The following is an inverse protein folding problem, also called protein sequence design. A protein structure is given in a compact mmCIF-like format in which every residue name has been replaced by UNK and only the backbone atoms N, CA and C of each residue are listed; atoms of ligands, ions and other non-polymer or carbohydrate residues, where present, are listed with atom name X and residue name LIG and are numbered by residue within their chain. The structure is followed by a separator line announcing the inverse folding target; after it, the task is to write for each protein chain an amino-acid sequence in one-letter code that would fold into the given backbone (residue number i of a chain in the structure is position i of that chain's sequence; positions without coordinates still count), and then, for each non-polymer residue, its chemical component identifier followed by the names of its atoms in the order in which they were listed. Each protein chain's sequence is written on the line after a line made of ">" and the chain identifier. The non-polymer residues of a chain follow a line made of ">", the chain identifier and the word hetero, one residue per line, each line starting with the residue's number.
data_IF_854644554895
#
_entry.id   IF_854644554895
#
_cell.length_a   1.000
_cell.length_b   1.000
_cell.length_c   1.000
_cell.angle_alpha   90.00
_cell.angle_beta   90.00
_cell.angle_gamma   90.00
#
_symmetry.space_group_name_H-M   'P 1'
#
loop_
_entity.id
_entity.type
_entity.pdbx_description
1 polymer ?
#
# COMPACT_ATOMS: atom_id res chain seq x y z
N UNK A 1 10.72 8.19 -2.64
CA UNK A 1 10.88 9.26 -2.39
C UNK A 1 9.60 9.54 -1.40
N UNK A 2 8.17 8.96 -2.10
CA UNK A 2 6.91 9.52 -1.16
C UNK A 2 6.83 8.68 0.02
N UNK A 3 7.43 7.73 0.15
CA UNK A 3 7.01 6.35 0.97
C UNK A 3 8.14 7.05 2.21
N UNK A 4 9.09 7.06 1.78
CA UNK A 4 9.90 8.15 3.26
C UNK A 4 9.88 9.32 3.45
N UNK A 5 9.36 9.86 3.02
CA UNK A 5 8.83 11.14 3.11
C UNK A 5 7.07 11.44 4.09
N UNK A 6 6.22 10.54 3.97
CA UNK A 6 5.34 9.69 4.37
C UNK A 6 5.68 9.52 5.69
N UNK A 7 6.15 8.16 5.65
CA UNK A 7 6.61 7.77 7.04
C UNK A 7 7.73 8.74 8.11
N UNK A 8 8.34 9.70 8.10
CA UNK A 8 8.66 10.80 8.93
C UNK A 8 7.65 11.17 9.13
N UNK A 9 7.00 12.26 8.45
CA UNK A 9 6.04 12.66 8.36
C UNK A 9 4.74 12.14 9.37
N UNK A 10 4.43 10.96 9.44
CA UNK A 10 3.60 10.20 10.76
C UNK A 10 4.92 9.92 12.12
N UNK A 11 5.70 10.34 12.12
CA UNK A 11 6.64 10.24 13.07
C UNK A 11 6.95 8.89 13.38
N UNK A 12 7.22 8.26 12.33
CA UNK A 12 8.26 6.74 12.32
C UNK A 12 9.60 7.14 12.27
N UNK A 13 10.10 6.12 13.19
CA UNK A 13 11.67 6.06 13.22
C UNK A 13 12.08 5.38 11.79
N UNK A 14 13.19 6.00 11.66
CA UNK A 14 13.80 5.85 9.69
C UNK A 14 14.21 4.28 9.80
N UNK A 15 14.47 3.93 10.60
CA UNK A 15 14.57 2.14 10.70
C UNK A 15 13.25 1.19 10.33
N UNK A 16 12.05 1.93 10.36
CA UNK A 16 11.03 0.60 10.18
C UNK A 16 11.01 1.35 8.39
N UNK A 17 11.01 2.71 8.01
CA UNK A 17 10.24 2.45 6.25
C UNK A 17 11.70 1.82 6.02
N UNK A 18 12.88 2.29 6.16
CA UNK A 18 14.01 1.40 5.73
C UNK A 18 14.00 0.13 5.65
N UNK A 19 13.65 -0.64 6.76
CA UNK A 19 13.65 -1.83 6.90
C UNK A 19 12.64 -2.93 5.97
N UNK A 20 11.14 -2.20 5.94
CA UNK A 20 10.46 -2.66 5.19
C UNK A 20 11.09 -2.58 3.99
N UNK A 21 11.48 -1.51 3.19
CA UNK A 21 11.86 -1.01 2.21
C UNK A 21 12.80 -1.89 1.16
N UNK A 22 13.87 -2.78 2.40
CA UNK A 22 14.62 -3.37 1.54
C UNK A 22 14.11 -5.07 1.63
N UNK A 23 13.45 -5.03 2.73
CA UNK A 23 12.96 -6.93 2.69
C UNK A 23 11.65 -6.80 2.63
N UNK A 24 10.49 -5.77 2.25
CA UNK A 24 9.29 -6.31 1.46
C UNK A 24 9.71 -6.38 0.18
N UNK A 25 9.96 -4.69 -0.25
CA UNK A 25 10.48 -4.77 -1.69
C UNK A 25 8.91 -4.94 -2.24
N UNK A 26 7.74 -4.40 -1.66
CA UNK A 26 6.43 -4.33 -2.29
C UNK A 26 5.93 -2.89 -1.82
N UNK A 27 5.83 -2.20 -2.13
CA UNK A 27 5.16 -0.42 -2.37
C UNK A 27 4.18 -0.35 -1.88
N UNK A 28 3.17 -1.40 -2.27
CA UNK A 28 1.50 -0.77 -1.92
C UNK A 28 1.31 -1.37 -0.34
N UNK A 29 2.11 -2.71 -0.21
CA UNK A 29 1.67 -2.91 1.15
C UNK A 29 2.67 -2.55 2.69
N UNK A 30 3.84 -2.10 2.19
CA UNK A 30 4.68 -0.84 3.00
C UNK A 30 3.77 0.34 3.01
N UNK A 31 3.46 0.84 2.04
CA UNK A 31 2.08 2.40 2.58
C UNK A 31 1.33 1.64 3.09
N UNK A 32 0.48 0.75 2.98
CA UNK A 32 -0.85 0.02 3.59
C UNK A 32 -0.42 -0.20 5.23
N UNK A 33 0.99 -0.84 5.67
CA UNK A 33 1.80 -1.10 6.99
C UNK A 33 1.59 0.05 7.20
N UNK A 34 2.75 1.30 7.02
CA UNK A 34 2.69 2.34 7.97
C UNK A 34 1.52 2.97 8.02
N UNK A 35 0.33 3.41 7.05
CA UNK A 35 -0.99 3.85 7.12
C UNK A 35 -1.75 3.58 7.97
N UNK A 36 -1.93 1.86 8.42
CA UNK A 36 -2.86 1.70 9.15
C UNK A 36 -2.11 1.76 10.82
N UNK A 37 -0.60 1.47 10.67
CA UNK A 37 -0.47 1.87 12.30
C UNK A 37 -0.61 3.52 12.68
N UNK A 38 -0.48 4.40 11.30
CA UNK A 38 -0.44 5.74 11.75
C UNK A 38 -1.41 5.69 12.22
N UNK A 39 -2.72 5.43 11.23
CA UNK A 39 -3.98 5.17 12.05
C UNK A 39 -4.56 4.86 13.12
N UNK A 40 -3.72 4.55 14.08
CA UNK A 40 -4.04 3.89 15.05
C UNK A 40 -4.22 2.11 15.62
N UNK A 41 -3.89 1.48 14.09
CA UNK A 41 -4.14 0.05 13.99
C UNK A 41 -3.05 -0.36 14.34
N UNK A 42 -2.80 -1.88 14.96
CA UNK A 42 -1.76 -2.25 15.34
C UNK A 42 -0.64 -3.28 14.15
N UNK A 43 0.43 -3.27 14.37
CA UNK A 43 1.22 -3.71 13.68
C UNK A 43 0.92 -5.09 12.86
N UNK A 44 0.20 -6.08 13.35
CA UNK A 44 0.37 -7.50 13.51
C UNK A 44 -1.31 -7.56 12.38
N UNK A 45 -1.97 -6.46 12.46
CA UNK A 45 -3.13 -6.19 11.52
C UNK A 45 -2.83 -5.50 10.46
N UNK A 46 -1.78 -4.62 10.64
CA UNK A 46 -1.21 -3.66 9.19
C UNK A 46 -0.34 -5.05 8.70
N UNK A 47 0.49 -6.03 9.13
CA UNK A 47 1.46 -6.68 8.26
C UNK A 47 -0.17 -8.13 7.61
N UNK A 48 -0.63 -8.21 8.44
CA UNK A 48 -1.99 -9.11 8.12
C UNK A 48 -2.74 -8.69 6.72
N UNK A 49 -3.04 -7.18 6.68
CA UNK A 49 -3.71 -6.60 5.44
C UNK A 49 -2.48 -6.48 4.63
N UNK A 50 -1.29 -5.91 4.40
CA UNK A 50 -0.57 -5.90 3.62
C UNK A 50 -0.37 -7.83 2.49
N UNK A 51 0.02 -8.46 3.89
CA UNK A 51 -0.03 -9.77 3.34
C UNK A 51 -1.07 -10.62 2.55
N UNK A 52 -2.22 -9.70 2.42
CA UNK A 52 -3.52 -9.92 1.57
C UNK A 52 -3.42 -9.30 0.34
N UNK A 53 -2.78 -7.71 0.42
CA UNK A 53 -2.57 -7.37 -0.50
C UNK A 53 -1.54 -8.38 -1.41
N UNK A 54 -0.27 -8.75 -0.91
CA UNK A 54 0.84 -9.41 -1.69
C UNK A 54 0.18 -10.63 -1.91
N UNK A 55 -0.81 -11.24 -1.47
CA UNK A 55 -1.33 -12.48 -1.80
C UNK A 55 -0.94 -13.03 -3.59
N UNK A 56 -1.21 -11.59 -4.36
CA UNK A 56 -1.09 -11.55 -6.10
C UNK A 56 0.33 -11.92 -6.31
N UNK A 57 1.68 -12.35 -5.64
CA UNK A 57 2.49 -12.80 -5.81
C UNK A 57 2.86 -14.01 -5.78
N UNK A 58 1.58 -14.70 -5.52
CA UNK A 58 1.67 -16.40 -5.40
C UNK A 58 1.71 -16.66 -7.34
N UNK A 59 0.46 -16.05 -7.86
CA UNK A 59 0.41 -16.04 -9.10
C UNK A 59 1.87 -15.45 -10.54
N UNK A 60 2.05 -14.78 -9.54
CA UNK A 60 3.35 -13.71 -9.94
C UNK A 60 4.60 -14.92 -10.22
N UNK A 61 4.86 -15.73 -9.02
CA UNK A 61 6.04 -16.48 -9.17
C UNK A 61 5.72 -17.73 -9.57
N UNK A 62 4.45 -17.87 -10.09
CA UNK A 62 4.10 -19.17 -10.78
C UNK A 62 4.39 -18.76 -11.96
N UNK A 63 4.04 -17.59 -12.71
CA UNK A 63 4.31 -16.98 -14.16
C UNK A 63 5.93 -16.93 -14.20
N UNK A 64 6.58 -16.10 -13.39
CA UNK A 64 7.86 -16.01 -13.70
C UNK A 64 9.00 -16.89 -13.36
N UNK A 65 8.88 -18.20 -13.16
CA UNK A 65 9.42 -19.31 -12.48
C UNK A 65 10.67 -19.56 -13.16
N UNK A 66 10.43 -19.33 -14.73
CA UNK A 66 11.81 -19.24 -15.57
C UNK A 66 12.85 -17.96 -15.87
N UNK A 67 12.06 -16.81 -15.20
CA UNK A 67 12.98 -15.51 -14.86
C UNK A 67 14.04 -15.16 -13.59
N UNK A 68 13.33 -16.01 -12.50
CA UNK A 68 13.93 -15.63 -11.41
C UNK A 68 15.14 -16.86 -11.33
N UNK A 69 15.91 -17.14 -12.63
CA UNK A 69 16.90 -17.93 -12.20
C UNK A 69 17.07 -19.51 -11.55
N UNK A 70 18.18 -19.82 -11.63
CA UNK A 70 18.82 -21.06 -11.18
C UNK A 70 19.16 -21.08 -9.76
N UNK A 71 19.30 -22.44 -8.90
CA UNK A 71 19.83 -22.67 -7.33
C UNK A 71 19.79 -21.65 -6.59
N UNK A 72 20.54 -20.83 -6.21
CA UNK A 72 20.84 -20.26 -5.22
C UNK A 72 20.38 -18.52 -5.90
N UNK A 73 20.78 -18.44 -7.02
CA UNK A 73 20.49 -17.06 -8.16
C UNK A 73 18.54 -16.94 -8.00
N UNK A 74 18.10 -18.19 -7.43
CA UNK A 74 16.30 -18.10 -7.71
C UNK A 74 16.03 -17.46 -6.44
N UNK A 75 16.93 -17.73 -5.02
CA UNK A 75 15.87 -16.41 -3.75
C UNK A 75 16.16 -15.16 -4.06
N UNK A 76 17.30 -14.89 -4.61
CA UNK A 76 17.82 -13.26 -5.27
C UNK A 76 16.28 -12.93 -6.04
N UNK A 77 16.27 -14.04 -7.13
CA UNK A 77 15.12 -13.71 -7.87
C UNK A 77 14.28 -13.65 -7.42
N UNK A 78 13.58 -14.47 -6.45
CA UNK A 78 12.58 -14.60 -5.50
C UNK A 78 12.41 -12.90 -5.28
N UNK A 79 13.19 -12.77 -4.30
CA UNK A 79 13.31 -12.12 -3.30
C UNK A 79 13.32 -10.26 -4.36
N UNK A 80 13.20 -10.19 -5.34
CA UNK A 80 13.54 -8.73 -6.12
C UNK A 80 12.19 -8.66 -6.84
N UNK A 81 11.21 -10.00 -7.00
CA UNK A 81 9.84 -9.54 -7.52
C UNK A 81 9.11 -9.32 -6.82
N UNK A 82 8.67 -8.13 -8.40
CA UNK A 82 7.79 -7.00 -7.92
C UNK A 82 7.00 -6.54 -8.85
N UNK A 83 5.70 -5.63 -8.60
CA UNK A 83 4.83 -5.84 -10.15
C UNK A 83 5.54 -5.22 -11.41
N UNK A 84 6.48 -4.33 -11.06
CA UNK A 84 7.18 -3.95 -12.06
C UNK A 84 8.09 -4.58 -12.90
N UNK A 85 8.92 -5.48 -12.01
CA UNK A 85 9.54 -6.47 -12.76
C UNK A 85 8.89 -7.72 -13.06
N UNK A 86 7.66 -7.64 -13.02
CA UNK A 86 7.00 -8.73 -13.37
C UNK A 86 6.36 -8.36 -14.73
N UNK A 87 5.93 -7.40 -14.60
CA UNK A 87 5.34 -6.58 -15.89
C UNK A 87 6.44 -6.45 -17.06
N UNK A 88 7.59 -5.78 -16.86
CA UNK A 88 8.71 -5.90 -17.85
C UNK A 88 8.91 -6.85 -17.97
N UNK A 89 9.18 -8.06 -17.18
CA UNK A 89 10.04 -8.99 -17.03
C UNK A 89 8.76 -10.19 -18.68
N UNK A 90 7.72 -10.00 -18.23
CA UNK A 90 6.46 -10.65 -19.53
C UNK A 90 6.13 -9.77 -20.63
N UNK A 91 6.03 -8.58 -20.61
CA UNK A 91 6.32 -7.79 -22.10
C UNK A 91 7.17 -8.11 -23.18
N UNK A 92 8.51 -8.60 -22.61
CA UNK A 92 9.50 -8.71 -23.87
C UNK A 92 9.16 -10.43 -24.83
N UNK A 93 9.59 -9.48 -25.61
CA UNK A 93 9.27 -10.73 -27.29
C UNK A 93 10.00 -12.28 -26.88
N UNK A 94 11.23 -11.70 -26.13
CA UNK A 94 12.26 -12.93 -26.65
C UNK A 94 12.15 -13.11 -25.17
N UNK A 95 12.47 -14.68 -24.74
CA UNK A 95 12.67 -15.41 -23.67
C UNK A 95 14.28 -14.43 -22.67
N UNK A 96 15.19 -14.45 -23.42
CA UNK A 96 16.67 -13.54 -22.94
C UNK A 96 16.35 -12.39 -22.41
N UNK A 97 15.38 -11.75 -23.02
CA UNK A 97 15.15 -10.04 -22.93
C UNK A 97 13.92 -10.10 -21.52
N UNK A 98 13.33 -10.87 -21.74
CA UNK A 98 12.11 -11.42 -20.41
C UNK A 98 13.12 -11.12 -18.93
N UNK A 99 14.08 -12.11 -18.99
CA UNK A 99 14.47 -12.36 -18.07
C UNK A 99 15.60 -11.34 -17.77
N UNK A 100 15.83 -10.63 -18.58
CA UNK A 100 16.81 -9.48 -18.71
C UNK A 100 16.10 -8.28 -18.10
N UNK A 101 14.99 -8.03 -18.37
CA UNK A 101 14.05 -6.85 -17.88
C UNK A 101 13.45 -7.68 -16.57
N UNK A 102 13.40 -8.33 -16.25
CA UNK A 102 12.97 -9.02 -14.94
C UNK A 102 14.12 -8.60 -13.65
N UNK A 103 15.34 -9.15 -14.13
CA UNK A 103 16.38 -9.10 -13.48
C UNK A 103 16.70 -7.18 -13.47
N UNK A 104 16.60 -6.40 -14.34
CA UNK A 104 17.32 -4.53 -14.29
C UNK A 104 16.43 -4.12 -13.67
N UNK A 105 14.93 -4.44 -14.05
CA UNK A 105 13.95 -3.94 -13.20
C UNK A 105 13.80 -4.09 -11.76
N UNK A 106 13.88 -5.53 -11.90
CA UNK A 106 13.94 -5.90 -9.82
C UNK A 106 14.93 -5.32 -9.30
N UNK A 107 16.28 -5.47 -9.98
CA UNK A 107 17.50 -4.95 -8.76
C UNK A 107 17.51 -3.61 -9.08
N UNK A 108 17.12 -2.70 -10.08
CA UNK A 108 16.65 -1.30 -10.14
C UNK A 108 15.57 -0.26 -9.02
N UNK A 109 14.63 -1.16 -9.03
CA UNK A 109 13.56 -1.10 -7.54
C UNK A 109 14.44 -1.30 -6.44
N UNK A 110 15.04 -2.77 -6.13
CA UNK A 110 15.94 -3.30 -4.70
C UNK A 110 16.72 -2.11 -4.54
N UNK A 111 17.43 -1.22 -5.51
CA UNK A 111 18.65 -0.23 -5.29
C UNK A 111 17.97 1.03 -5.13
N UNK A 112 17.21 1.52 -6.21
CA UNK A 112 16.47 3.07 -5.78
C UNK A 112 14.89 2.89 -5.12
N UNK A 113 14.13 2.13 -4.74
CA UNK A 113 13.55 2.10 -3.76
C UNK A 113 14.21 2.63 -2.00
N UNK A 114 15.09 2.03 -1.60
CA UNK A 114 15.37 2.25 -0.04
C UNK A 114 16.34 3.24 -0.54
N UNK A 115 16.57 3.65 -1.27
CA UNK A 115 17.81 5.21 -1.58
C UNK A 115 16.44 6.18 -1.69
N UNK A 116 15.59 5.92 -2.29
CA UNK A 116 13.97 6.78 -2.08
C UNK A 116 13.46 6.92 -0.64
N UNK A 117 13.55 6.05 -0.23
CA UNK A 117 13.28 6.14 1.17
C UNK A 117 14.05 7.05 2.32
N UNK A 118 15.40 6.92 2.14
CA UNK A 118 16.44 7.76 2.96
C UNK A 118 15.92 8.88 2.01
N UNK A 119 16.29 9.47 1.04
CA UNK A 119 16.49 10.61 0.58
C UNK A 119 14.78 11.57 0.98
N UNK A 120 13.70 10.51 0.75
CA UNK A 120 12.58 11.21 0.89
C UNK A 120 12.40 11.55 2.31
N UNK A 121 12.64 10.48 3.47
CA UNK A 121 13.05 11.08 4.78
C UNK A 121 13.78 12.29 5.37
N UNK A 122 15.11 12.63 4.99
CA UNK A 122 15.82 13.33 4.63
C UNK A 122 15.01 14.97 4.20
N UNK A 123 13.82 14.70 2.92
CA UNK A 123 13.10 15.72 2.31
C UNK A 123 12.09 15.90 3.46
N UNK A 124 11.67 14.90 4.19
CA UNK A 124 10.34 14.85 4.65
C UNK A 124 10.52 15.60 6.26
N UNK A 125 11.61 15.84 7.04
CA UNK A 125 12.52 16.39 8.14
C UNK A 125 12.22 18.20 7.97
N UNK A 126 12.06 18.30 6.28
CA UNK A 126 11.86 19.67 5.49
C UNK A 126 10.79 20.38 5.92
N UNK A 127 9.51 19.23 5.54
CA UNK A 127 8.30 19.57 5.56
C UNK A 127 7.64 20.14 6.72
N UNK A 128 6.72 21.20 6.56
CA UNK A 128 5.72 22.00 8.00
C UNK A 128 5.20 20.37 8.21
N UNK A 129 4.07 20.68 9.45
CA UNK A 129 3.48 19.68 9.93
C UNK A 129 2.46 19.02 9.13
N UNK A 130 2.19 17.53 8.67
CA UNK A 130 1.43 16.96 7.69
C UNK A 130 0.23 17.74 7.48
N UNK A 131 -0.80 18.00 8.36
CA UNK A 131 -1.86 18.49 8.64
C UNK A 131 -2.16 19.72 7.59
N UNK A 132 -0.91 20.60 7.73
CA UNK A 132 -0.77 22.40 7.35
C UNK A 132 -0.90 22.27 6.23
N UNK A 133 -0.22 21.07 5.25
CA UNK A 133 0.40 21.06 3.89
C UNK A 133 -0.46 19.90 3.45
N UNK A 134 -1.66 19.12 3.90
CA UNK A 134 -2.79 18.25 3.19
C UNK A 134 -1.78 17.38 3.12
N UNK A 135 -0.96 16.69 3.37
CA UNK A 135 -0.12 14.86 3.77
C UNK A 135 -1.06 14.04 3.97
N UNK A 136 -2.02 14.23 5.04
CA UNK A 136 -3.30 13.43 5.66
C UNK A 136 -4.20 13.01 5.00
N UNK A 137 -4.03 13.53 3.15
CA UNK A 137 -4.94 13.15 2.18
C UNK A 137 -3.88 12.58 1.26
N UNK A 138 -3.07 12.22 1.64
CA UNK A 138 -1.75 11.70 0.74
C UNK A 138 -2.19 9.91 0.49
N UNK A 139 -2.15 9.46 2.14
CA UNK A 139 -2.67 8.17 1.96
C UNK A 139 -3.57 7.50 1.30
N UNK A 140 -4.74 7.94 1.71
CA UNK A 140 -5.73 7.32 0.98
C UNK A 140 -6.34 7.94 -0.29
N UNK A 141 -5.94 8.93 -0.94
CA UNK A 141 -5.29 8.95 -2.20
C UNK A 141 -4.92 8.15 -2.75
N UNK A 142 -3.82 8.00 -2.49
CA UNK A 142 -2.99 6.77 -2.94
C UNK A 142 -3.70 4.86 -2.57
N UNK A 143 -3.81 4.75 -1.61
CA UNK A 143 -4.92 3.41 -1.49
C UNK A 143 -6.00 3.54 -2.47
N UNK A 144 -6.80 4.98 -3.31
CA UNK A 144 -7.59 4.76 -3.93
C UNK A 144 -7.23 4.67 -5.06
N UNK A 145 -6.55 5.42 -5.64
CA UNK A 145 -5.65 5.13 -6.89
C UNK A 145 -5.22 4.15 -7.36
N UNK A 146 -4.72 3.24 -6.43
CA UNK A 146 -3.95 2.00 -6.37
C UNK A 146 -5.71 0.84 -6.63
N UNK A 147 -6.86 1.35 -6.18
CA UNK A 147 -7.91 0.17 -6.36
C UNK A 147 -8.22 1.05 -7.67
N UNK A 148 -8.67 1.96 -8.36
CA UNK A 148 -9.11 2.34 -9.38
C UNK A 148 -9.04 1.41 -10.66
N UNK A 149 -7.85 0.72 -10.74
CA UNK A 149 -7.20 0.17 -12.18
C UNK A 149 -8.18 -1.52 -12.16
N UNK A 150 -8.33 -1.77 -10.62
CA UNK A 150 -9.22 -3.23 -10.13
C UNK A 150 -10.57 -3.16 -10.57
N UNK A 151 -11.27 -2.02 -10.39
CA UNK A 151 -12.29 -1.98 -10.96
C UNK A 151 -12.88 -2.19 -12.34
N UNK A 152 -11.27 -1.77 -13.33
CA UNK A 152 -12.06 -1.44 -14.85
C UNK A 152 -11.98 -2.82 -15.24
N UNK A 153 -11.49 -3.91 -14.99
CA UNK A 153 -11.46 -5.38 -15.43
C UNK A 153 -13.08 -6.00 -15.30
N UNK A 154 -13.32 -6.72 -16.25
CA UNK A 154 -14.90 -7.50 -16.02
C UNK A 154 -14.74 -8.62 -15.46
N UNK A 155 -15.14 -8.29 -14.25
CA UNK A 155 -15.29 -9.48 -12.73
C UNK A 155 -15.91 -10.86 -13.62
N UNK A 156 -15.33 -11.93 -13.59
CA UNK A 156 -16.51 -13.23 -13.69
C UNK A 156 -17.63 -13.21 -13.06
N UNK A 157 -18.76 -12.61 -13.45
CA UNK A 157 -19.94 -13.21 -13.21
C UNK A 157 -20.60 -14.43 -12.78
N UNK A 158 -20.25 -14.53 -11.49
CA UNK A 158 -21.15 -16.08 -11.03
C UNK A 158 -22.70 -15.60 -11.32
N UNK A 159 -23.48 -16.10 -12.23
CA UNK A 159 -24.64 -15.77 -12.29
C UNK A 159 -25.58 -16.54 -11.40
N UNK A 160 -24.74 -17.16 -10.17
CA UNK A 160 -25.70 -17.97 -9.50
C UNK A 160 -26.00 -16.69 -8.19
N UNK A 161 -24.72 -15.80 -8.06
CA UNK A 161 -25.33 -15.01 -6.59
C UNK A 161 -26.24 -13.76 -6.19
N UNK A 162 -26.22 -13.14 -7.88
CA UNK A 162 -27.64 -12.32 -7.86
C UNK A 162 -28.68 -12.10 -7.16
N UNK A 163 -29.48 -13.36 -6.92
CA UNK A 163 -30.75 -13.44 -6.42
C UNK A 163 -30.95 -13.72 -4.52
N UNK A 164 -29.48 -13.27 -3.84
CA UNK A 164 -29.77 -12.96 -2.47
C UNK A 164 -28.89 -11.94 -1.53
N UNK A 165 -28.99 -11.02 -2.52
CA UNK A 165 -28.38 -9.78 -1.46
C UNK A 165 -29.27 -8.15 -1.90
N UNK A 166 -30.55 -8.86 -2.01
CA UNK A 166 -31.53 -7.33 -1.46
C UNK A 166 -32.09 -7.38 -0.30
N UNK A 167 -31.31 -7.00 0.62
CA UNK A 167 -31.88 -6.82 1.70
C UNK A 167 -30.89 -6.91 2.91
N UNK A 168 -30.29 -5.48 3.34
CA UNK A 168 -29.42 -5.60 4.73
C UNK A 168 -28.81 -3.71 4.47
N UNK A 169 -29.58 -2.56 4.48
CA UNK A 169 -29.23 -1.85 5.22
C UNK A 169 -30.11 -0.90 5.81
N UNK A 170 -29.20 -0.63 6.75
CA UNK A 170 -29.68 0.91 7.84
C UNK A 170 -28.42 0.78 9.06
N UNK A 171 -27.03 1.69 9.12
CA UNK A 171 -27.26 2.57 10.50
C UNK A 171 -27.05 2.15 11.80
N UNK A 172 -26.54 3.04 12.21
CA UNK A 172 -26.15 4.44 12.89
C UNK A 172 -24.99 4.97 13.20
N UNK A 173 -25.03 6.42 13.15
CA UNK A 173 -23.57 7.09 13.99
C UNK A 173 -24.16 8.16 14.87
N UNK A 174 -23.31 8.35 15.59
CA UNK A 174 -23.70 9.44 16.63
C UNK A 174 -22.28 10.04 17.47
N UNK A 175 -22.35 11.15 17.74
CA UNK A 175 -21.04 12.14 17.75
C UNK A 175 -21.50 12.50 19.02
N UNK A 176 -19.96 13.04 19.53
CA UNK A 176 -19.74 14.19 20.54
C UNK A 176 -18.08 14.61 20.48
N UNK A 177 -17.85 16.02 20.86
CA UNK A 177 -17.34 17.34 20.95
C UNK A 177 -15.70 17.22 21.23
N UNK A 178 -15.31 17.58 20.22
CA UNK A 178 -13.63 18.62 21.00
C UNK A 178 -12.74 18.44 20.88
N UNK A 179 -11.71 19.20 19.95
CA UNK A 179 -10.61 19.81 20.44
C UNK A 179 -9.09 19.23 20.29
N UNK A 180 -8.13 19.67 19.35
CA UNK A 180 -7.15 19.69 19.43
C UNK A 180 -5.70 18.70 19.91
N UNK A 181 -5.34 18.08 18.42
CA UNK A 181 -4.51 16.82 18.47
C UNK A 181 -3.39 16.70 17.06
N UNK A 182 -3.13 17.94 16.56
CA UNK A 182 -1.74 18.14 15.57
C UNK A 182 -0.84 17.51 16.07
N UNK A 183 -0.35 18.00 17.78
CA UNK A 183 0.78 17.76 18.39
C UNK A 183 0.80 16.38 18.33
N UNK A 184 -0.21 15.44 18.99
CA UNK A 184 -0.15 14.14 19.84
C UNK A 184 0.22 13.09 18.85
N UNK A 185 -0.11 12.80 17.69
CA UNK A 185 -0.17 11.96 16.76
C UNK A 185 1.42 11.81 16.58
N UNK A 186 2.46 12.97 16.16
CA UNK A 186 3.70 12.47 16.14
C UNK A 186 4.79 11.45 17.66
N UNK A 187 3.97 12.36 19.07
CA UNK A 187 4.22 12.13 20.39
C UNK A 187 3.63 10.78 20.13
N UNK A 188 2.46 10.21 19.77
CA UNK A 188 2.34 8.53 20.36
C UNK A 188 2.59 7.73 19.29
N UNK A 189 3.30 7.63 18.01
CA UNK A 189 3.87 7.01 17.44
C UNK A 189 4.69 6.76 17.71
N UNK A 190 5.92 7.47 17.76
CA UNK A 190 7.03 7.15 18.72
C UNK A 190 6.81 6.11 20.21
N UNK A 191 5.88 6.58 20.85
CA UNK A 191 6.39 6.20 22.52
C UNK A 191 5.77 4.71 22.37
N UNK A 192 4.38 4.39 20.90
CA UNK A 192 3.93 3.33 20.77
C UNK A 192 5.08 2.65 20.25
N UNK A 193 5.80 2.68 18.99
CA UNK A 193 6.97 2.23 18.53
C UNK A 193 8.09 1.36 19.83
N UNK A 194 7.88 2.11 20.83
CA UNK A 194 8.88 2.18 22.03
C UNK A 194 8.65 1.28 23.08
N UNK A 195 7.69 1.24 23.44
CA UNK A 195 6.59 0.54 24.24
C UNK A 195 6.26 -0.78 23.92
N UNK A 196 6.25 -0.82 22.52
CA UNK A 196 6.04 -2.13 22.06
C UNK A 196 7.10 -2.72 20.54
N UNK A 197 7.80 -2.66 20.85
CA UNK A 197 8.96 -2.66 19.33
C UNK A 197 9.26 -4.19 19.44
N UNK A 198 9.12 -4.78 20.33
CA UNK A 198 9.19 -6.40 19.82
C UNK A 198 7.64 -6.63 18.83
N UNK A 199 5.96 -5.86 18.67
CA UNK A 199 5.12 -6.13 18.23
C UNK A 199 5.78 -5.56 16.19
N UNK A 200 6.29 -4.15 16.40
CA UNK A 200 6.62 -3.93 15.33
C UNK A 200 7.79 -4.83 14.56
N UNK A 201 8.70 -5.19 15.02
CA UNK A 201 9.89 -6.12 14.83
C UNK A 201 8.95 -7.67 14.26
N UNK A 202 7.85 -8.24 15.03
CA UNK A 202 6.91 -9.11 14.54
C UNK A 202 5.91 -8.69 13.42
N UNK A 203 5.49 -7.82 13.46
CA UNK A 203 4.42 -7.04 12.34
C UNK A 203 5.40 -7.00 10.89
N UNK A 204 6.67 -6.38 11.02
CA UNK A 204 7.31 -6.42 9.91
C UNK A 204 8.33 -7.93 9.33
N UNK A 205 8.35 -8.38 10.69
CA UNK A 205 8.91 -9.74 10.17
C UNK A 205 8.20 -10.78 9.57
N UNK A 206 6.71 -11.33 10.12
CA UNK A 206 5.55 -11.59 9.31
C UNK A 206 5.53 -11.04 7.76
N UNK A 207 5.13 -9.59 7.48
CA UNK A 207 4.60 -8.99 6.43
C UNK A 207 5.95 -9.50 5.59
N UNK A 208 7.69 -9.58 5.90
CA UNK A 208 8.48 -9.41 4.84
C UNK A 208 8.91 -11.08 4.57
N UNK A 209 8.33 -11.85 5.43
CA UNK A 209 9.00 -13.68 5.63
C UNK A 209 7.45 -14.27 4.63
N UNK A 210 6.06 -13.61 4.73
CA UNK A 210 5.14 -14.06 4.41
C UNK A 210 4.85 -13.57 3.10
N UNK A 211 5.93 -12.21 2.55
CA UNK A 211 5.63 -11.95 1.39
C UNK A 211 7.16 -12.69 0.55
N UNK A 212 8.09 -12.86 1.11
CA UNK A 212 9.04 -13.81 0.68
C UNK A 212 8.39 -15.14 -0.06
N UNK A 213 8.05 -15.95 1.68
CA UNK A 213 7.33 -17.18 0.60
C UNK A 213 6.25 -17.36 -0.19
N UNK A 214 5.44 -16.39 -0.02
CA UNK A 214 4.10 -16.28 -1.21
C UNK A 214 4.94 -15.82 -2.72
N UNK A 215 6.67 -15.36 -2.44
CA UNK A 215 7.05 -15.19 -3.76
C UNK A 215 8.10 -16.64 -4.65
N UNK A 216 8.34 -17.14 -3.33
CA UNK A 216 9.48 -18.58 -3.18
C UNK A 216 8.30 -19.16 -3.43
N UNK A 217 7.52 -19.71 -2.92
CA UNK A 217 5.98 -20.60 -3.07
C UNK A 217 5.51 -20.90 -3.91
N UNK A 218 5.02 -19.93 -5.16
CA UNK A 218 4.92 -19.29 -6.50
C UNK A 218 5.46 -19.92 -7.31
N UNK A 219 7.29 -19.64 -7.22
CA UNK A 219 8.05 -19.82 -8.17
C UNK A 219 8.30 -21.55 -7.72
N UNK A 220 8.79 -21.98 -6.86
CA UNK A 220 8.89 -23.58 -6.40
C UNK A 220 7.84 -23.93 -6.74
N UNK A 221 7.16 -24.38 -5.99
CA UNK A 221 5.55 -25.21 -5.93
C UNK A 221 4.49 -24.46 -6.86
N UNK A 222 4.32 -23.53 -8.01
CA UNK A 222 3.65 -23.45 -8.65
C UNK A 222 2.92 -24.95 -9.55
N UNK A 223 3.62 -25.92 -9.89
CA UNK A 223 3.02 -27.29 -10.64
C UNK A 223 2.13 -27.90 -9.35
N UNK A 224 2.05 -27.42 -8.06
CA UNK A 224 1.56 -28.12 -6.85
C UNK A 224 0.46 -27.28 -6.47
N UNK A 225 0.57 -25.70 -6.71
CA UNK A 225 -0.05 -24.45 -6.08
C UNK A 225 -1.10 -24.13 -7.52
N UNK A 226 -1.58 -25.37 -8.24
CA UNK A 226 -2.41 -25.15 -9.67
C UNK A 226 -3.97 -24.04 -8.60
N UNK A 227 -4.04 -22.95 -8.39
CA UNK A 227 -4.86 -22.13 -7.63
C UNK A 227 -5.62 -21.96 -9.00
N UNK A 228 -7.06 -22.47 -8.80
CA UNK A 228 -7.89 -21.97 -9.95
C UNK A 228 -8.04 -20.44 -10.34
N UNK A 229 -8.59 -20.35 -11.44
CA UNK A 229 -8.60 -18.77 -11.77
C UNK A 229 -9.68 -18.10 -10.59
N UNK A 230 -11.13 -18.97 -9.92
CA UNK A 230 -11.32 -18.23 -9.16
C UNK A 230 -11.01 -18.22 -8.33
N UNK A 231 -9.91 -18.68 -7.20
CA UNK A 231 -9.28 -18.15 -6.18
C UNK A 231 -8.12 -17.34 -6.45
N UNK A 232 -7.65 -17.19 -7.84
CA UNK A 232 -6.57 -16.07 -8.00
C UNK A 232 -7.64 -15.11 -8.14
N UNK A 233 -9.03 -15.11 -8.31
CA UNK A 233 -10.09 -13.91 -9.04
C UNK A 233 -10.05 -13.34 -7.22
N UNK A 234 -10.48 -14.61 -6.82
CA UNK A 234 -10.93 -13.72 -5.26
C UNK A 234 -9.79 -13.31 -4.53
N UNK A 235 -8.50 -13.84 -5.13
CA UNK A 235 -7.54 -13.19 -3.55
C UNK A 235 -6.95 -11.81 -4.01
N UNK A 236 -7.52 -11.38 -5.48
CA UNK A 236 -7.63 -9.85 -5.85
C UNK A 236 -8.53 -8.96 -5.48
N UNK A 237 -10.22 -9.78 -5.67
CA UNK A 237 -11.05 -9.63 -5.07
C UNK A 237 -10.93 -8.70 -3.72
N UNK A 238 -10.52 -9.66 -2.94
CA UNK A 238 -10.35 -9.80 -1.54
C UNK A 238 -9.23 -8.05 -1.29
N UNK A 239 -8.11 -8.06 -2.05
CA UNK A 239 -7.20 -7.31 -1.90
C UNK A 239 -7.32 -5.85 -2.46
N UNK A 240 -8.11 -5.89 -3.01
CA UNK A 240 -8.90 -4.81 -3.70
C UNK A 240 -10.03 -4.21 -2.37
N UNK A 241 -11.15 -4.92 -2.37
CA UNK A 241 -11.68 -4.49 -1.27
C UNK A 241 -11.56 -4.33 -0.28
N UNK A 242 -10.27 -4.91 0.34
CA UNK A 242 -9.20 -4.44 1.53
C UNK A 242 -9.05 -3.32 1.55
N UNK A 243 -8.15 -2.67 0.33
CA UNK A 243 -7.44 -1.25 0.01
C UNK A 243 -8.35 -0.65 -0.09
N UNK A 244 -9.98 -0.71 -0.35
CA UNK A 244 -10.68 -0.02 -0.59
C UNK A 244 -11.46 0.93 0.44
N UNK A 245 -11.15 -0.46 1.43
CA UNK A 245 -11.61 -0.57 2.84
C UNK A 245 -11.02 0.68 3.60
N UNK A 246 -9.91 0.01 3.46
CA UNK A 246 -8.76 0.95 4.65
C UNK A 246 -8.77 2.59 4.21
N UNK A 247 -8.92 2.63 2.70
CA UNK A 247 -8.84 4.29 2.43
C UNK A 247 -10.46 4.63 2.69
N UNK A 248 -10.98 4.16 2.63
CA UNK A 248 -12.32 4.97 2.97
C UNK A 248 -11.83 5.34 4.12
N UNK A 249 -12.05 4.19 5.39
CA UNK A 249 -11.55 4.28 7.07
C UNK A 249 -10.94 5.52 7.07
N UNK A 250 -9.59 5.43 6.14
CA UNK A 250 -8.73 6.42 6.66
C UNK A 250 -9.21 8.13 5.56
N UNK A 251 -9.80 8.13 4.39
CA UNK A 251 -10.46 9.48 3.74
C UNK A 251 -11.18 9.77 4.88
N UNK A 252 -12.43 9.49 5.97
CA UNK A 252 -12.80 9.89 6.85
C UNK A 252 -12.84 9.55 8.13
N UNK A 253 -11.33 9.40 8.66
CA UNK A 253 -11.58 9.00 9.61
C UNK A 253 -10.01 8.66 9.96
N UNK A 254 -9.09 9.51 11.07
CA UNK A 254 -8.58 9.37 12.19
C UNK A 254 -8.29 8.79 12.88
N UNK A 255 -8.10 7.78 13.57
CA UNK A 255 -8.58 7.12 15.03
C UNK A 255 -9.61 7.07 15.08
N UNK A 256 -10.25 8.03 16.06
CA UNK A 256 -11.95 7.72 16.40
C UNK A 256 -12.45 8.94 15.69
N UNK A 257 -11.73 9.83 14.99
CA UNK A 257 -12.15 11.53 14.60
C UNK A 257 -12.47 11.03 13.58
N UNK A 258 -13.93 12.03 12.63
CA UNK A 258 -13.49 12.43 11.61
C UNK A 258 -12.61 13.44 11.22
N UNK A 259 -12.25 13.02 9.69
CA UNK A 259 -10.72 13.49 9.54
C UNK A 259 -10.84 14.80 8.66
N UNK A 260 -12.15 15.50 8.78
CA UNK A 260 -12.48 17.02 7.81
C UNK A 260 -13.21 16.72 6.69
N UNK A 261 -13.73 17.68 6.00
CA UNK A 261 -14.35 17.68 4.81
C UNK A 261 -13.23 18.37 4.09
N UNK A 262 -12.06 19.08 4.18
CA UNK A 262 -11.06 19.17 3.12
C UNK A 262 -10.44 18.50 2.85
N UNK A 263 -10.37 17.34 3.66
CA UNK A 263 -9.43 16.44 3.31
C UNK A 263 -10.42 15.30 2.42
N UNK A 264 -11.95 14.79 2.86
CA UNK A 264 -12.72 13.87 2.28
C UNK A 264 -12.43 14.72 0.68
N UNK A 265 -12.59 16.08 0.78
CA UNK A 265 -12.73 16.46 -0.65
C UNK A 265 -11.44 16.70 -1.52
N UNK A 266 -10.48 17.36 -0.95
CA UNK A 266 -9.19 17.07 -1.79
C UNK A 266 -8.65 15.32 -2.29
N UNK A 267 -9.36 14.56 -1.38
CA UNK A 267 -9.06 12.96 -1.63
C UNK A 267 -10.08 12.85 -2.93
N UNK A 268 -11.51 13.03 -2.66
CA UNK A 268 -12.03 12.95 -3.84
C UNK A 268 -11.75 13.65 -5.21
N UNK A 269 -10.96 14.25 -5.08
CA UNK A 269 -10.65 15.42 -6.22
C UNK A 269 -8.92 14.17 -6.99
N UNK A 270 -8.27 13.86 -6.05
CA UNK A 270 -7.35 13.10 -6.24
C UNK A 270 -7.83 11.82 -7.09
N UNK A 271 -9.04 11.28 -6.56
CA UNK A 271 -9.99 9.82 -6.98
C UNK A 271 -10.80 10.33 -8.96
N UNK A 272 -10.54 11.68 -8.90
CA UNK A 272 -11.10 12.20 -10.08
C UNK A 272 -9.69 12.25 -11.32
N UNK A 273 -8.68 12.36 -10.52
CA UNK A 273 -8.01 13.07 -11.54
C UNK A 273 -6.96 11.09 -11.64
N UNK A 274 -7.32 10.69 -10.74
CA UNK A 274 -6.76 9.10 -10.89
C UNK A 274 -7.40 8.06 -12.06
N UNK A 275 -8.70 8.61 -12.18
CA UNK A 275 -9.78 8.08 -13.45
C UNK A 275 -9.82 8.39 -14.29
N UNK A 276 -9.19 9.85 -14.71
CA UNK A 276 -8.79 10.48 -15.72
C UNK A 276 -6.99 10.17 -15.78
N UNK A 277 -6.74 8.96 -15.41
CA UNK A 277 -5.34 8.60 -15.80
C UNK A 277 -4.10 9.87 -15.48
N UNK A 278 -4.25 10.49 -14.56
CA UNK A 278 -3.12 11.49 -14.05
C UNK A 278 -1.71 10.71 -13.54
N UNK A 279 -0.59 10.79 -14.07
CA UNK A 279 0.39 9.91 -13.05
C UNK A 279 0.05 10.32 -11.66
N UNK A 280 0.20 9.18 -10.83
CA UNK A 280 0.08 8.89 -9.87
C UNK A 280 0.56 9.90 -8.87
N UNK A 281 1.96 10.96 -8.93
CA UNK A 281 2.45 11.71 -8.39
C UNK A 281 1.91 12.82 -8.30
N UNK A 282 0.92 13.74 -9.56
CA UNK A 282 0.16 14.33 -9.85
C UNK A 282 -1.15 13.95 -8.69
N UNK A 283 -1.44 12.90 -8.21
CA UNK A 283 -2.86 12.80 -7.74
C UNK A 283 -2.48 13.08 -6.16
N UNK A 284 -0.89 12.49 -6.14
CA UNK A 284 -0.79 12.70 -4.60
C UNK A 284 -0.27 14.46 -4.54
N UNK A 285 0.38 15.13 -5.18
CA UNK A 285 0.00 16.24 -4.83
C UNK A 285 -1.06 17.10 -5.33
N UNK A 286 -1.68 16.70 -5.44
CA UNK A 286 -3.48 17.01 -5.86
C UNK A 286 -4.09 17.19 -5.14
N UNK A 287 -4.09 15.71 -4.15
CA UNK A 287 -4.66 15.18 -2.70
C UNK A 287 -4.24 16.63 -1.87
N UNK A 288 -3.19 16.80 -1.53
CA UNK A 288 -1.92 17.27 -0.74
C UNK A 288 -2.75 18.93 -0.80
N UNK A 289 -2.37 19.17 -2.32
CA UNK A 289 -2.49 20.81 -2.52
C UNK A 289 -3.77 21.69 -2.23
N UNK A 290 -5.13 20.86 -2.97
CA UNK A 290 -6.17 20.85 -2.47
C UNK A 290 -6.62 20.82 -1.13
N UNK A 291 -6.37 20.08 -0.70
CA UNK A 291 -6.85 19.75 0.88
C UNK A 291 -5.62 20.55 1.54
N UNK A 292 -5.03 21.49 1.52
CA UNK A 292 -4.39 22.25 2.17
C UNK A 292 -4.70 23.59 1.85
N UNK A 293 -4.80 24.13 0.72
CA UNK A 293 -6.00 25.15 -0.27
C UNK A 293 -7.62 25.13 0.60
N UNK A 294 -8.05 24.05 0.65
CA UNK A 294 -9.68 23.83 1.33
C UNK A 294 -9.22 24.55 3.27
N UNK A 295 -8.27 23.65 4.04
CA UNK A 295 -7.81 24.33 4.87
C UNK A 295 -7.66 26.04 5.37
N UNK A 296 -6.51 26.57 3.98
CA UNK A 296 -6.41 27.89 4.51
C UNK A 296 -7.41 28.88 4.14
N UNK A 297 -8.65 28.06 3.75
CA UNK A 297 -10.06 29.00 3.17
C UNK A 297 -11.11 28.69 4.48
N UNK A 298 -10.73 28.10 5.66
CA UNK A 298 -11.02 27.52 6.49
C UNK A 298 -11.87 26.85 6.53
N UNK A 299 -12.04 26.01 5.90
CA UNK A 299 -12.96 24.46 5.86
C UNK A 299 -12.03 23.02 6.65
N UNK A 300 -12.88 22.86 7.71
CA UNK A 300 -12.14 21.77 8.76
C UNK A 300 -11.86 20.10 7.52
#
# INVERSE_FOLDING_TARGET
>A
MSYGSLAVAYGFPLWVPLLLSVSVLAGASEFMFIGIVASGGSPLAAAAAGLLVNARHIPFGVTVRELVGRRALSFIGCHIMNDESVVFGLSQPTPAQRKAAYWLCGAGVALIWPLGTLTGAAVGKLLPAPETIGLDAVFPAILLALVIPAFKKPHYADPRRQRRRAGACRRTVCAHRAASAAFAVRFTVEEKIMGNMTLFIAGIAILSLGTYLMRLGGAKLGNRLAFSERSQALLSDAATVLLFSVALATTFYEGAHFAGMARVLGVAFAVFLAWRKVPLIGVIIAAAVVTALLRLAGMP
#
